data_IF_539176819714
#
_entry.id   IF_539176819714
#
_cell.length_a   1.000
_cell.length_b   1.000
_cell.length_c   1.000
_cell.angle_alpha   90.00
_cell.angle_beta   90.00
_cell.angle_gamma   90.00
#
_symmetry.space_group_name_H-M   'P 1'
#
loop_
_entity.id
_entity.type
_entity.pdbx_description
1 polymer ?
#
# COMPACT_ATOMS: atom_id res chain seq x y z
N UNK A 1 -7.59 -8.91 -72.53
CA UNK A 1 -8.57 -10.17 -71.44
C UNK A 1 -7.48 -11.10 -71.29
N UNK A 2 -6.96 -10.87 -70.21
CA UNK A 2 -7.22 -11.72 -69.38
C UNK A 2 -6.03 -13.07 -69.06
N UNK A 3 -4.74 -12.69 -68.70
CA UNK A 3 -4.35 -12.44 -67.24
C UNK A 3 -3.55 -13.60 -66.96
N UNK A 4 -2.57 -14.23 -67.15
CA UNK A 4 -1.67 -15.13 -66.49
C UNK A 4 -1.57 -14.27 -64.82
N UNK A 5 -1.38 -15.51 -63.64
CA UNK A 5 -0.54 -15.37 -62.78
C UNK A 5 -1.00 -16.49 -61.44
N UNK A 6 0.30 -17.43 -61.34
CA UNK A 6 0.34 -18.46 -60.39
C UNK A 6 0.93 -17.63 -59.18
N UNK A 7 0.85 -17.73 -58.14
CA UNK A 7 1.81 -17.88 -57.01
C UNK A 7 1.14 -18.06 -55.78
N UNK A 8 1.67 -19.22 -54.56
CA UNK A 8 0.68 -19.86 -53.74
C UNK A 8 1.53 -18.71 -52.29
N UNK A 9 -0.03 -18.60 -51.33
CA UNK A 9 0.55 -18.32 -50.09
C UNK A 9 1.87 -18.01 -49.38
N UNK A 10 1.81 -16.94 -48.81
CA UNK A 10 2.47 -16.12 -47.46
C UNK A 10 3.21 -17.29 -46.59
N UNK A 11 4.07 -17.25 -45.96
CA UNK A 11 4.53 -17.48 -44.50
C UNK A 11 4.09 -16.34 -43.57
N UNK A 12 3.54 -17.76 -42.28
CA UNK A 12 2.90 -16.36 -41.61
C UNK A 12 3.95 -16.93 -40.45
N UNK A 13 4.26 -16.44 -39.41
CA UNK A 13 5.18 -16.30 -38.04
C UNK A 13 4.50 -16.47 -37.22
N UNK A 14 4.92 -17.99 -35.83
CA UNK A 14 4.03 -17.53 -34.50
C UNK A 14 5.18 -17.87 -33.68
N UNK A 15 5.37 -17.13 -32.43
CA UNK A 15 4.24 -17.07 -31.42
C UNK A 15 4.57 -15.86 -30.41
N UNK A 16 3.32 -15.93 -29.74
CA UNK A 16 3.54 -15.06 -28.12
C UNK A 16 2.28 -15.86 -27.21
N UNK A 17 2.19 -15.94 -26.50
CA UNK A 17 1.61 -16.82 -25.48
C UNK A 17 0.80 -15.91 -24.87
N UNK A 18 -1.04 -16.30 -24.79
CA UNK A 18 -1.93 -15.34 -24.21
C UNK A 18 -2.03 -16.92 -22.88
N UNK A 19 -1.80 -16.04 -21.70
CA UNK A 19 -2.36 -16.12 -20.24
C UNK A 19 -3.83 -16.50 -19.81
N UNK A 20 -3.56 -17.77 -18.54
CA UNK A 20 -5.20 -18.22 -18.89
C UNK A 20 -6.20 -17.25 -17.45
N UNK A 21 -7.52 -17.53 -17.77
CA UNK A 21 -8.50 -16.93 -17.15
C UNK A 21 -8.65 -17.50 -16.11
N UNK A 22 -9.39 -16.96 -14.77
CA UNK A 22 -8.76 -17.77 -13.44
C UNK A 22 -10.58 -17.03 -12.86
N UNK A 23 -11.47 -17.76 -12.84
CA UNK A 23 -12.78 -18.02 -12.20
C UNK A 23 -12.83 -17.24 -11.03
N UNK A 24 -13.98 -17.69 -10.48
CA UNK A 24 -14.94 -16.84 -9.27
C UNK A 24 -14.51 -17.36 -7.57
N UNK A 25 -13.73 -16.47 -7.19
CA UNK A 25 -13.52 -16.82 -5.87
C UNK A 25 -14.28 -16.93 -4.92
N UNK A 26 -14.66 -17.77 -3.88
CA UNK A 26 -15.56 -18.69 -3.10
C UNK A 26 -15.41 -17.63 -2.00
N UNK A 27 -16.96 -17.31 -0.97
CA UNK A 27 -17.27 -16.24 -0.58
C UNK A 27 -16.74 -16.58 1.22
N UNK A 28 -15.77 -17.39 1.82
CA UNK A 28 -15.85 -17.60 3.27
C UNK A 28 -14.31 -17.29 3.72
N UNK A 29 -14.08 -16.12 4.62
CA UNK A 29 -12.55 -15.71 5.46
C UNK A 29 -11.72 -14.89 5.01
N UNK A 30 -12.32 -13.96 4.62
CA UNK A 30 -11.45 -12.61 4.24
C UNK A 30 -10.68 -12.14 5.25
N UNK A 31 -10.39 -12.77 6.44
CA UNK A 31 -9.20 -11.85 7.43
C UNK A 31 -8.07 -12.05 5.71
N UNK A 32 -7.35 -10.50 5.85
CA UNK A 32 -6.40 -10.64 4.94
C UNK A 32 -4.81 -11.64 5.36
N UNK A 33 -4.79 -11.53 3.93
CA UNK A 33 -3.65 -13.11 3.77
C UNK A 33 -2.48 -12.44 4.13
N UNK A 34 -1.60 -13.04 5.70
CA UNK A 34 -0.73 -13.06 6.40
C UNK A 34 0.61 -12.84 5.82
N UNK A 35 0.50 -13.79 4.24
CA UNK A 35 1.52 -13.65 3.43
C UNK A 35 2.00 -12.63 2.45
N UNK A 36 0.59 -12.07 2.13
CA UNK A 36 0.87 -10.63 1.17
C UNK A 36 1.30 -9.31 1.70
N UNK A 37 1.02 -9.33 3.74
CA UNK A 37 1.77 -8.00 3.83
C UNK A 37 3.19 -8.63 4.37
N UNK A 38 3.85 -7.84 4.21
CA UNK A 38 5.12 -7.63 5.49
C UNK A 38 4.90 -7.86 6.91
N UNK A 39 5.44 -8.49 7.59
CA UNK A 39 4.74 -8.92 8.40
C UNK A 39 5.05 -7.84 9.51
N UNK A 40 4.44 -7.74 10.70
CA UNK A 40 4.99 -6.68 11.60
C UNK A 40 6.12 -6.14 11.28
N UNK A 41 6.85 -4.92 12.61
CA UNK A 41 8.20 -5.11 12.89
C UNK A 41 8.96 -6.18 13.92
N UNK A 42 10.04 -6.44 14.10
CA UNK A 42 9.82 -7.40 15.16
C UNK A 42 9.95 -6.40 16.33
N UNK A 43 8.85 -6.43 16.85
CA UNK A 43 8.10 -5.45 18.17
C UNK A 43 7.94 -6.51 19.31
N UNK A 44 8.75 -5.78 20.50
CA UNK A 44 8.13 -7.07 21.66
C UNK A 44 6.93 -7.16 22.14
N UNK A 45 6.61 -7.80 23.00
CA UNK A 45 4.77 -7.52 22.98
C UNK A 45 4.64 -6.76 24.06
N UNK A 46 5.73 -6.15 24.57
CA UNK A 46 5.49 -4.90 25.44
C UNK A 46 5.55 -3.60 24.12
N UNK A 47 6.02 -3.17 23.03
CA UNK A 47 5.73 -2.69 22.26
C UNK A 47 4.66 -2.64 21.36
N UNK A 48 3.97 -3.83 21.13
CA UNK A 48 2.91 -4.09 20.52
C UNK A 48 1.83 -3.25 21.42
N UNK A 49 2.03 -4.17 22.95
CA UNK A 49 0.56 -3.40 23.80
C UNK A 49 0.47 -1.75 23.61
N UNK A 50 2.09 -1.29 23.32
CA UNK A 50 2.47 0.24 24.24
C UNK A 50 1.53 0.72 22.77
N UNK A 51 1.83 0.12 21.52
CA UNK A 51 1.30 1.00 20.17
C UNK A 51 -0.67 0.00 20.16
N UNK A 52 -0.80 -0.38 20.89
CA UNK A 52 -2.08 -1.13 20.33
C UNK A 52 -2.94 -0.58 20.03
N UNK A 53 -3.22 0.95 20.56
CA UNK A 53 -4.08 1.73 20.13
C UNK A 53 -3.84 2.53 18.39
N UNK A 54 -2.31 2.47 18.20
CA UNK A 54 -2.31 2.88 16.42
C UNK A 54 -2.65 1.85 15.60
N UNK A 55 -2.67 0.51 15.93
CA UNK A 55 -2.59 -0.48 14.98
C UNK A 55 -4.15 -1.03 14.94
N UNK A 56 -4.79 -0.50 15.87
CA UNK A 56 -6.45 -0.80 15.88
C UNK A 56 -6.96 0.59 15.13
N UNK A 57 -6.35 1.71 15.28
CA UNK A 57 -7.40 2.44 14.75
C UNK A 57 -6.53 2.29 13.21
N UNK A 58 -5.42 2.08 12.63
CA UNK A 58 -4.77 1.98 11.43
C UNK A 58 -5.90 0.63 10.77
N UNK A 59 -6.25 -0.20 11.36
CA UNK A 59 -6.85 -1.27 10.86
C UNK A 59 -8.60 -1.15 10.29
N UNK A 60 -8.98 -0.06 11.48
CA UNK A 60 -10.22 0.28 11.33
C UNK A 60 -10.01 1.47 9.60
N UNK A 61 -9.07 2.41 9.48
CA UNK A 61 -9.01 3.24 8.14
C UNK A 61 -9.11 1.71 7.14
N UNK A 62 -8.24 0.44 7.48
CA UNK A 62 -7.56 -0.24 6.23
C UNK A 62 -9.52 -0.90 5.70
N UNK A 63 -10.05 -1.11 6.77
CA UNK A 63 -11.68 -1.55 6.48
C UNK A 63 -12.44 -1.32 5.41
N UNK A 64 -11.93 0.54 5.28
CA UNK A 64 -12.96 1.40 4.44
C UNK A 64 -12.49 1.45 2.87
N UNK A 65 -11.71 0.43 2.59
CA UNK A 65 -10.82 0.44 1.14
C UNK A 65 -10.94 -0.32 0.67
N UNK A 66 -10.68 -0.53 -0.67
CA UNK A 66 -10.16 -1.90 -1.40
C UNK A 66 -8.97 -2.45 -1.53
N UNK A 67 -8.77 -3.39 -1.86
CA UNK A 67 -7.29 -3.92 -1.45
C UNK A 67 -6.12 -3.22 -2.04
N UNK A 68 -5.62 -2.32 -2.97
CA UNK A 68 -4.76 -1.66 -3.50
C UNK A 68 -4.57 -0.51 -2.93
N UNK A 69 -5.76 0.85 -2.52
CA UNK A 69 -5.86 1.52 -1.21
C UNK A 69 -4.95 0.80 -0.01
N UNK A 70 -5.64 0.15 0.39
CA UNK A 70 -5.65 -0.20 1.97
C UNK A 70 -4.30 -0.79 1.98
N UNK A 71 -3.68 -1.52 1.06
CA UNK A 71 -1.99 -1.80 1.00
C UNK A 71 -1.46 -0.66 0.81
N UNK A 72 -1.63 0.00 -0.07
CA UNK A 72 -0.51 1.90 -0.33
C UNK A 72 -0.83 2.33 1.53
N UNK A 73 -2.25 2.67 1.59
CA UNK A 73 -2.31 3.54 3.11
C UNK A 73 -1.40 2.27 4.24
N UNK A 74 -1.76 1.13 4.51
CA UNK A 74 -1.21 0.29 5.17
C UNK A 74 0.73 0.59 5.46
N UNK A 75 1.04 0.83 3.96
CA UNK A 75 2.42 1.08 4.00
C UNK A 75 3.07 2.70 4.21
N UNK A 76 2.06 3.65 4.09
CA UNK A 76 2.09 4.60 4.10
C UNK A 76 2.02 5.05 6.01
N UNK A 77 1.07 4.52 6.88
CA UNK A 77 1.35 4.45 8.13
C UNK A 77 2.26 3.87 8.59
N UNK A 78 2.40 2.76 8.33
CA UNK A 78 3.97 1.86 8.73
C UNK A 78 4.84 2.59 8.85
N UNK A 79 5.43 3.64 8.03
CA UNK A 79 6.34 4.37 7.33
C UNK A 79 6.72 5.39 8.38
N UNK A 80 5.62 6.05 8.63
CA UNK A 80 5.64 7.28 9.64
C UNK A 80 5.49 6.55 11.08
N UNK A 81 4.96 5.55 11.27
CA UNK A 81 5.45 4.71 12.62
C UNK A 81 6.77 4.54 12.94
N UNK A 82 7.61 3.35 12.33
CA UNK A 82 9.04 3.37 11.93
C UNK A 82 9.74 5.04 12.12
N UNK A 83 9.34 5.91 11.66
CA UNK A 83 9.78 6.78 11.35
C UNK A 83 9.93 7.89 12.74
N UNK A 84 8.43 7.77 13.68
CA UNK A 84 8.28 8.05 15.25
C UNK A 84 9.17 7.61 16.05
N UNK A 85 8.60 5.81 15.61
CA UNK A 85 9.90 5.22 17.08
C UNK A 85 11.06 5.37 17.11
N UNK A 86 11.77 5.16 15.60
CA UNK A 86 13.24 5.24 15.53
C UNK A 86 13.98 6.85 16.03
N UNK A 87 12.84 7.97 16.32
CA UNK A 87 13.16 9.23 16.90
C UNK A 87 12.48 9.63 18.02
N UNK A 88 12.00 8.11 18.91
CA UNK A 88 11.32 8.39 19.93
C UNK A 88 10.22 9.35 19.78
N UNK A 89 9.82 9.22 19.30
CA UNK A 89 8.61 10.29 19.36
C UNK A 89 7.28 9.23 19.58
N UNK A 90 6.14 9.68 20.24
CA UNK A 90 5.04 8.73 20.23
C UNK A 90 4.56 9.29 18.94
N UNK A 91 3.98 8.42 18.52
CA UNK A 91 2.88 8.12 17.14
C UNK A 91 1.46 8.61 17.14
N UNK A 92 1.17 8.95 18.36
CA UNK A 92 -0.45 9.50 18.67
C UNK A 92 0.04 10.45 18.88
N UNK A 93 0.72 11.43 19.02
CA UNK A 93 0.73 12.68 19.65
C UNK A 93 1.94 13.70 18.15
N UNK A 94 2.22 13.14 17.21
CA UNK A 94 3.37 13.91 16.10
C UNK A 94 2.39 15.42 15.99
N UNK A 95 3.10 16.41 16.19
CA UNK A 95 3.03 17.73 15.80
C UNK A 95 2.63 17.86 14.19
N UNK A 96 2.35 18.65 14.05
CA UNK A 96 3.03 19.68 12.35
C UNK A 96 4.40 19.77 12.10
N UNK A 97 5.03 20.08 13.44
CA UNK A 97 6.45 20.18 12.77
C UNK A 97 6.81 19.22 12.44
N UNK A 98 6.54 17.79 13.18
CA UNK A 98 7.17 16.56 13.04
C UNK A 98 6.51 16.27 11.68
N UNK A 99 5.75 16.18 11.60
CA UNK A 99 5.13 15.90 10.07
C UNK A 99 5.95 16.54 8.71
N UNK A 100 6.02 17.72 9.10
CA UNK A 100 6.75 18.89 8.23
C UNK A 100 8.42 18.19 8.00
N UNK A 101 9.02 17.66 9.39
CA UNK A 101 10.09 16.87 9.39
C UNK A 101 10.40 15.22 8.50
N UNK A 102 9.55 14.92 8.62
CA UNK A 102 9.01 13.90 8.08
C UNK A 102 9.15 13.98 6.42
N UNK A 103 8.04 14.98 5.89
CA UNK A 103 8.06 15.69 4.27
C UNK A 103 9.39 15.86 3.82
N UNK A 104 9.88 16.74 4.78
CA UNK A 104 11.51 16.97 4.33
C UNK A 104 12.29 15.99 4.16
N UNK A 105 12.10 14.89 4.96
CA UNK A 105 13.25 13.23 4.87
C UNK A 105 13.01 12.62 3.61
N UNK A 106 11.67 12.48 3.36
CA UNK A 106 11.06 11.86 2.23
C UNK A 106 11.94 12.54 1.10
N UNK A 107 11.57 13.52 1.04
CA UNK A 107 12.15 14.56 -0.25
C UNK A 107 13.59 14.55 -0.73
N UNK A 108 14.60 14.14 1.01
CA UNK A 108 15.77 13.84 0.96
C UNK A 108 15.38 11.97 0.30
N UNK A 109 14.95 11.69 0.42
CA UNK A 109 14.90 10.27 0.18
C UNK A 109 15.24 10.75 -1.35
N UNK A 110 14.67 11.00 -1.94
CA UNK A 110 13.88 11.39 -3.84
C UNK A 110 12.30 10.51 -3.87
N UNK A 111 11.13 10.24 -2.83
CA UNK A 111 10.10 10.10 -3.19
C UNK A 111 9.49 10.84 -3.65
N UNK A 112 8.65 10.49 -4.87
CA UNK A 112 7.92 11.97 -5.66
C UNK A 112 6.81 12.35 -4.52
N UNK A 113 6.51 13.83 -4.95
CA UNK A 113 5.24 14.61 -4.27
C UNK A 113 3.91 13.86 -4.29
N UNK A 114 3.76 12.70 -5.41
CA UNK A 114 2.77 12.11 -5.21
C UNK A 114 2.48 10.96 -3.68
N UNK A 115 3.74 10.95 -3.65
CA UNK A 115 3.94 9.52 -2.79
C UNK A 115 3.60 10.18 -1.44
N UNK A 116 4.22 11.45 -1.38
CA UNK A 116 4.39 11.87 -0.29
C UNK A 116 3.13 12.70 0.13
N UNK A 117 2.33 13.08 -0.67
CA UNK A 117 1.22 13.64 -0.99
C UNK A 117 0.25 12.29 0.07
N UNK A 118 -0.05 11.45 -0.56
CA UNK A 118 -0.85 9.89 -0.45
C UNK A 118 -0.56 9.89 1.11
N UNK A 119 0.95 9.55 1.41
CA UNK A 119 1.17 9.27 2.80
C UNK A 119 0.79 10.36 3.81
N UNK A 120 0.22 11.63 3.45
CA UNK A 120 -0.31 12.55 4.60
C UNK A 120 -1.76 12.61 4.37
N UNK A 121 -2.23 12.07 3.22
CA UNK A 121 -3.84 11.73 3.10
C UNK A 121 -4.05 10.52 4.24
N UNK A 122 -3.10 9.28 3.98
CA UNK A 122 -3.62 8.24 5.06
C UNK A 122 -3.34 8.74 6.31
N UNK A 123 -2.21 9.46 6.61
CA UNK A 123 -2.24 10.52 7.86
C UNK A 123 -3.25 11.32 8.71
N UNK A 124 -4.12 12.14 7.87
CA UNK A 124 -4.75 13.05 8.13
C UNK A 124 -6.05 12.20 8.47
N UNK A 125 -6.20 10.56 7.57
CA UNK A 125 -7.36 9.46 8.18
C UNK A 125 -7.21 9.08 9.51
N UNK A 126 -5.52 9.04 9.71
CA UNK A 126 -5.80 8.66 11.25
C UNK A 126 -5.67 9.98 12.23
N UNK A 127 -5.44 11.09 11.89
CA UNK A 127 -5.98 11.98 12.70
C UNK A 127 -7.71 12.23 13.21
N UNK A 128 -8.31 12.02 11.59
CA UNK A 128 -10.16 12.01 11.71
C UNK A 128 -10.31 10.69 13.13
N UNK A 129 -9.41 9.73 12.71
CA UNK A 129 -10.00 8.61 13.62
C UNK A 129 -9.68 8.38 14.90
N UNK A 130 -8.25 9.39 15.45
CA UNK A 130 -7.91 9.69 16.81
C UNK A 130 -8.77 10.55 17.24
N UNK A 131 -9.17 11.64 16.22
CA UNK A 131 -10.55 12.85 17.04
C UNK A 131 -11.83 11.87 17.32
N UNK A 132 -12.31 10.61 16.37
CA UNK A 132 -13.81 10.46 16.68
C UNK A 132 -13.67 9.48 18.26
N UNK A 133 -13.07 8.58 18.89
CA UNK A 133 -12.87 8.27 20.34
C UNK A 133 -12.32 9.14 21.35
#
# INVERSE_FOLDING_TARGET
>A
MAAEKMTNGEAENVPAHDAPDAGPVDAHEQRYPDYLMDFPPDLSPEQVQHWQRFFDLREDILLDYGYQTARAYWTDLQDIFEWAIARDKDVLTLTDRDLRQYCALLRRRKYSEATIRRRMVAWRKMEEKMKEG
#
